data_IF_429288768728
#
_entry.id   IF_429288768728
#
_cell.length_a   1.000
_cell.length_b   1.000
_cell.length_c   1.000
_cell.angle_alpha   90.00
_cell.angle_beta   90.00
_cell.angle_gamma   90.00
#
_symmetry.space_group_name_H-M   'P 1'
#
loop_
_entity.id
_entity.type
_entity.pdbx_description
1 polymer ?
#
# COMPACT_ATOMS: atom_id res chain seq x y z
N UNK A 1 17.76 19.28 16.27
CA UNK A 1 16.87 17.70 15.74
C UNK A 1 16.02 17.50 17.12
N UNK A 2 17.14 17.47 18.18
CA UNK A 2 16.61 17.05 19.78
C UNK A 2 15.02 17.79 19.54
N UNK A 3 14.62 18.96 19.97
CA UNK A 3 13.35 19.58 19.63
C UNK A 3 12.48 18.69 19.21
N UNK A 4 12.68 18.34 18.08
CA UNK A 4 11.52 17.84 16.94
C UNK A 4 11.05 16.75 17.43
N UNK A 5 12.39 15.61 17.89
CA UNK A 5 11.92 14.31 18.54
C UNK A 5 11.24 14.52 20.15
N UNK A 6 11.81 15.76 20.69
CA UNK A 6 10.93 15.67 22.10
C UNK A 6 9.82 15.76 21.81
N UNK A 7 9.33 17.00 20.96
CA UNK A 7 7.95 17.06 20.61
C UNK A 7 7.24 16.29 19.87
N UNK A 8 7.65 15.11 19.50
CA UNK A 8 6.89 14.00 18.90
C UNK A 8 6.55 12.93 19.97
N UNK A 9 7.44 12.88 21.21
CA UNK A 9 7.21 12.10 22.28
C UNK A 9 6.64 12.73 23.45
N UNK A 10 6.19 13.81 23.47
CA UNK A 10 5.49 14.95 24.20
C UNK A 10 4.08 14.49 23.80
N UNK A 11 3.54 14.74 22.57
CA UNK A 11 2.40 14.38 21.84
C UNK A 11 1.57 13.05 22.29
N UNK A 12 2.84 11.82 21.53
CA UNK A 12 2.28 10.60 22.29
C UNK A 12 1.86 10.39 23.72
N UNK A 13 2.63 11.05 24.75
CA UNK A 13 1.76 11.08 26.07
C UNK A 13 1.11 11.86 26.73
N UNK A 14 0.61 13.01 25.28
CA UNK A 14 -0.90 13.66 25.69
C UNK A 14 -2.24 13.45 25.98
N UNK A 15 -2.61 13.48 26.79
CA UNK A 15 -3.89 12.68 27.08
C UNK A 15 -4.96 13.40 26.04
N UNK A 16 -5.89 12.19 25.88
CA UNK A 16 -7.60 12.38 25.14
C UNK A 16 -7.78 13.76 25.01
N UNK A 17 -7.76 15.05 26.20
CA UNK A 17 -8.68 15.91 26.44
C UNK A 17 -7.52 17.19 26.28
N UNK A 18 -6.02 16.95 26.50
CA UNK A 18 -5.03 18.31 25.75
C UNK A 18 -4.72 17.83 24.69
N UNK A 19 -5.16 16.97 23.44
CA UNK A 19 -5.65 16.98 22.13
C UNK A 19 -6.46 17.25 21.78
N UNK A 20 -7.61 17.30 22.47
CA UNK A 20 -8.76 17.96 21.83
C UNK A 20 -9.15 19.52 21.99
N UNK A 21 -7.60 20.18 22.85
CA UNK A 21 -7.44 21.74 22.74
C UNK A 21 -6.48 22.28 21.52
N UNK A 22 -6.14 21.31 21.07
CA UNK A 22 -4.58 21.52 20.24
C UNK A 22 -5.60 21.89 19.07
N UNK A 23 -5.41 23.37 17.84
CA UNK A 23 -5.83 23.24 16.60
C UNK A 23 -5.00 22.47 15.76
N UNK A 24 -5.37 21.65 15.43
CA UNK A 24 -4.16 20.78 14.62
C UNK A 24 -4.29 21.65 13.28
N UNK A 25 -3.07 21.84 12.62
CA UNK A 25 -2.99 22.50 11.30
C UNK A 25 -3.40 21.60 10.14
N UNK A 26 -3.96 21.74 9.14
CA UNK A 26 -3.69 20.97 7.62
C UNK A 26 -2.83 20.03 7.73
N UNK A 27 -1.36 20.66 7.90
CA UNK A 27 -0.14 19.81 7.40
C UNK A 27 0.05 19.02 8.74
N UNK A 28 -0.66 18.73 9.45
CA UNK A 28 -0.65 18.05 11.24
C UNK A 28 -2.12 17.12 10.58
N UNK A 29 -2.82 16.91 10.45
CA UNK A 29 -4.06 16.39 9.23
C UNK A 29 -3.28 15.49 8.37
N UNK A 30 -2.98 16.12 7.13
CA UNK A 30 -1.99 15.56 6.29
C UNK A 30 -1.34 14.24 6.81
N UNK A 31 -0.17 15.15 7.71
CA UNK A 31 0.83 14.04 8.60
C UNK A 31 0.24 12.49 9.35
N UNK A 32 -0.68 12.98 9.64
CA UNK A 32 -1.35 11.93 10.90
C UNK A 32 -2.32 10.79 9.86
N UNK A 33 -2.90 11.10 8.91
CA UNK A 33 -3.88 10.54 7.85
C UNK A 33 -2.62 9.56 6.88
N UNK A 34 -1.62 10.49 6.52
CA UNK A 34 -1.01 9.73 6.17
C UNK A 34 -0.05 8.73 6.86
N UNK A 35 0.53 8.93 8.08
CA UNK A 35 1.14 7.76 9.09
C UNK A 35 0.13 6.57 9.10
N UNK A 36 -1.50 7.17 9.45
CA UNK A 36 -2.55 6.10 9.07
C UNK A 36 -2.50 5.33 8.21
N UNK A 37 -2.65 5.44 7.42
CA UNK A 37 -2.62 4.88 5.78
C UNK A 37 -1.34 4.05 5.77
N UNK A 38 -0.25 4.63 6.31
CA UNK A 38 1.08 3.66 6.05
C UNK A 38 1.12 2.76 7.42
N UNK A 39 -0.12 2.78 8.53
CA UNK A 39 -0.02 1.34 9.42
C UNK A 39 -0.93 0.95 8.89
N UNK A 40 -1.93 1.32 8.36
CA UNK A 40 -3.23 0.25 7.67
C UNK A 40 -2.38 -0.85 6.26
N UNK A 41 -1.74 -0.33 5.69
CA UNK A 41 -0.72 -0.93 4.58
C UNK A 41 0.28 -1.63 4.99
N UNK A 42 0.72 -1.63 6.02
CA UNK A 42 1.80 -2.76 7.09
C UNK A 42 0.98 -3.61 7.60
N UNK A 43 -0.07 -3.51 8.46
CA UNK A 43 -0.69 -4.35 9.03
C UNK A 43 -1.64 -5.09 7.93
N UNK A 44 -2.17 -4.95 7.04
CA UNK A 44 -3.03 -5.50 5.81
C UNK A 44 -1.41 -6.02 4.96
N UNK A 45 -1.48 -5.23 4.01
CA UNK A 45 -0.05 -5.98 2.93
C UNK A 45 0.99 -6.44 3.87
N UNK A 46 1.42 -5.96 4.45
CA UNK A 46 2.52 -6.40 4.83
C UNK A 46 2.74 -7.44 6.06
N UNK A 47 2.50 -7.40 6.56
CA UNK A 47 1.90 -8.73 7.77
C UNK A 47 0.94 -9.88 6.96
N UNK A 48 0.20 -9.48 5.59
CA UNK A 48 -0.45 -10.56 5.01
C UNK A 48 0.09 -11.18 3.98
N UNK A 49 1.75 -10.71 3.48
CA UNK A 49 2.49 -11.37 2.31
C UNK A 49 3.33 -12.01 3.43
N UNK A 50 3.80 -11.71 4.55
CA UNK A 50 4.68 -12.16 6.17
C UNK A 50 3.91 -13.36 6.37
N UNK A 51 2.48 -13.41 6.20
CA UNK A 51 1.78 -15.04 6.59
C UNK A 51 2.04 -15.63 5.83
N UNK A 52 1.79 -15.49 4.24
CA UNK A 52 1.83 -15.98 3.32
C UNK A 52 3.39 -16.85 3.30
N UNK A 53 4.12 -16.01 3.16
CA UNK A 53 5.83 -16.66 2.69
C UNK A 53 5.69 -17.25 4.24
N UNK A 54 5.47 -17.18 5.65
CA UNK A 54 5.74 -18.49 6.82
C UNK A 54 4.87 -19.34 6.32
N UNK A 55 3.98 -19.30 5.35
CA UNK A 55 3.05 -20.69 5.63
C UNK A 55 3.61 -21.35 3.91
N UNK A 56 4.03 -20.81 3.08
CA UNK A 56 4.98 -21.46 2.40
C UNK A 56 5.97 -22.40 2.84
N UNK A 57 6.87 -21.38 3.77
CA UNK A 57 7.78 -22.55 4.88
C UNK A 57 7.27 -23.78 5.33
N UNK A 58 6.15 -23.78 6.12
CA UNK A 58 4.98 -24.80 7.08
C UNK A 58 4.18 -25.39 6.34
N UNK A 59 3.88 -25.07 5.31
CA UNK A 59 3.13 -25.88 3.96
C UNK A 59 1.28 -25.48 4.62
N UNK A 60 1.53 -24.34 5.88
CA UNK A 60 -0.01 -24.35 6.27
C UNK A 60 -1.16 -23.50 5.27
N UNK A 61 -2.10 -23.99 4.88
CA UNK A 61 -2.84 -23.42 4.10
C UNK A 61 -3.75 -22.55 4.25
N UNK A 62 -4.40 -22.83 5.64
CA UNK A 62 -5.04 -21.90 6.30
C UNK A 62 -4.06 -20.55 6.59
N UNK A 63 -3.29 -20.73 7.37
CA UNK A 63 -2.27 -19.37 7.30
C UNK A 63 -2.02 -18.44 5.76
N UNK A 64 -1.69 -19.18 5.13
CA UNK A 64 -1.71 -18.67 3.59
C UNK A 64 -2.87 -18.02 3.43
N UNK A 65 -4.37 -18.53 3.42
CA UNK A 65 -5.36 -17.95 2.93
C UNK A 65 -6.11 -16.92 4.12
N UNK A 66 -5.39 -16.63 5.22
CA UNK A 66 -5.68 -15.44 6.26
C UNK A 66 -4.65 -14.31 5.79
N UNK A 67 -3.36 -14.62 5.31
CA UNK A 67 -2.68 -13.79 4.71
C UNK A 67 -3.55 -13.24 3.62
N UNK A 68 -3.99 -14.04 2.74
CA UNK A 68 -4.78 -13.34 1.34
C UNK A 68 -6.14 -12.31 1.66
N UNK A 69 -6.63 -12.86 3.30
CA UNK A 69 -8.04 -12.23 3.66
C UNK A 69 -7.11 -10.83 4.07
N UNK A 70 -6.11 -10.83 4.61
CA UNK A 70 -5.36 -9.74 5.28
C UNK A 70 -5.15 -8.58 4.15
N UNK A 71 -4.65 -8.92 3.04
CA UNK A 71 -4.46 -8.03 1.98
C UNK A 71 -5.79 -7.76 1.78
N UNK A 72 -6.74 -8.24 1.55
CA UNK A 72 -7.71 -8.16 0.49
C UNK A 72 -8.84 -7.10 1.77
N UNK A 73 -8.26 -7.04 2.49
CA UNK A 73 -9.01 -5.79 3.53
C UNK A 73 -8.22 -4.46 3.90
N UNK A 74 -7.41 -4.31 3.05
CA UNK A 74 -6.76 -2.55 2.54
C UNK A 74 -7.63 -1.89 2.49
N UNK A 75 -8.64 -1.99 1.78
CA UNK A 75 -9.85 -0.63 1.41
C UNK A 75 -9.99 -0.44 2.48
N UNK A 76 -11.11 -1.45 3.54
CA UNK A 76 -11.63 -1.21 4.53
C UNK A 76 -10.64 -0.65 5.43
N UNK A 77 -9.27 -0.93 6.08
CA UNK A 77 -8.37 -0.84 6.99
C UNK A 77 -8.17 1.04 6.47
N UNK A 78 -8.25 1.25 5.39
CA UNK A 78 -7.53 2.79 4.98
C UNK A 78 -8.73 3.62 5.05
N UNK A 79 -9.99 3.15 5.04
CA UNK A 79 -11.81 3.85 5.59
C UNK A 79 -11.16 4.19 6.78
N UNK A 80 -11.10 2.91 7.71
CA UNK A 80 -11.57 3.36 9.29
C UNK A 80 -10.19 4.49 9.94
N UNK A 81 -8.76 3.94 9.24
CA UNK A 81 -7.87 5.03 8.91
C UNK A 81 -7.97 6.26 9.43
N UNK A 82 -8.38 6.86 8.15
CA UNK A 82 -8.98 8.21 7.63
C UNK A 82 -9.77 8.73 8.86
N UNK A 83 -10.81 7.82 9.16
CA UNK A 83 -11.89 8.52 9.81
C UNK A 83 -11.49 8.64 11.20
N UNK A 84 -10.85 7.53 11.65
CA UNK A 84 -9.93 8.04 13.22
C UNK A 84 -9.22 9.33 13.33
N UNK A 85 -8.39 9.28 11.95
CA UNK A 85 -7.47 10.58 12.21
C UNK A 85 -8.36 12.26 12.21
N UNK A 86 -9.41 12.07 11.33
CA UNK A 86 -10.28 12.87 11.43
C UNK A 86 -11.23 13.06 12.75
N UNK A 87 -10.70 12.32 13.47
CA UNK A 87 -11.60 12.32 14.85
C UNK A 87 -13.14 12.54 14.90
N UNK A 88 -14.03 11.21 13.49
CA UNK A 88 -15.09 11.14 13.49
C UNK A 88 -16.26 10.56 14.44
N UNK A 89 -17.41 10.50 14.37
CA UNK A 89 -18.25 9.65 14.88
C UNK A 89 -18.03 7.78 14.52
N UNK A 90 -18.56 6.80 15.36
CA UNK A 90 -18.63 5.61 14.88
C UNK A 90 -19.00 5.25 13.76
N UNK A 91 -20.65 6.23 13.41
CA UNK A 91 -21.13 6.25 12.50
C UNK A 91 -20.58 6.51 11.00
N UNK A 92 -19.22 7.51 11.59
CA UNK A 92 -18.55 7.97 10.13
C UNK A 92 -17.93 6.83 10.06
N UNK A 93 -17.16 6.41 10.78
CA UNK A 93 -16.27 5.44 10.32
C UNK A 93 -16.21 4.39 9.64
N UNK A 94 -17.45 3.70 10.55
CA UNK A 94 -18.32 2.59 9.52
C UNK A 94 -19.01 3.52 8.35
N UNK A 95 -18.83 4.48 7.88
CA UNK A 95 -19.53 4.60 6.60
C UNK A 95 -18.26 4.94 5.17
N UNK A 96 -17.62 5.59 6.27
CA UNK A 96 -16.23 5.59 5.50
C UNK A 96 -15.48 4.47 4.96
N UNK A 97 -15.26 3.30 6.02
CA UNK A 97 -15.22 1.89 5.32
C UNK A 97 -15.81 1.23 4.31
N UNK A 98 -17.45 1.52 4.46
CA UNK A 98 -17.68 1.18 3.15
C UNK A 98 -17.46 2.05 1.94
N UNK A 99 -17.52 3.44 2.42
CA UNK A 99 -17.19 3.81 0.60
C UNK A 99 -16.22 3.63 0.38
N UNK A 100 -14.93 3.85 1.22
CA UNK A 100 -13.62 3.11 0.51
C UNK A 100 -13.31 1.97 0.07
N UNK A 101 -14.00 0.79 0.68
CA UNK A 101 -14.37 -0.57 0.25
C UNK A 101 -15.13 -0.76 -1.47
N UNK A 102 -16.04 -0.06 -1.53
CA UNK A 102 -16.82 -0.22 -2.74
C UNK A 102 -16.21 1.03 -3.99
N UNK A 103 -15.66 2.59 -3.49
CA UNK A 103 -15.15 3.06 -3.79
C UNK A 103 -14.34 2.75 -4.74
N UNK A 104 -13.08 1.81 -4.03
CA UNK A 104 -11.63 2.02 -4.77
C UNK A 104 -11.95 0.59 -5.52
N UNK A 105 -13.10 0.24 -6.17
CA UNK A 105 -13.16 -1.27 -6.60
C UNK A 105 -12.78 -2.58 -6.29
N UNK A 106 -12.58 -2.84 -4.51
CA UNK A 106 -12.41 -3.94 -3.61
C UNK A 106 -13.40 -4.78 -3.79
N UNK A 107 -14.39 -5.05 -4.24
CA UNK A 107 -15.34 -5.53 -4.04
C UNK A 107 -15.89 -5.60 -5.73
N UNK A 108 -15.65 -7.20 -6.57
CA UNK A 108 -16.62 -7.58 -7.70
C UNK A 108 -17.14 -8.43 -7.46
N UNK A 109 -18.56 -7.43 -7.72
CA UNK A 109 -20.24 -9.16 -8.18
C UNK A 109 -19.64 -9.98 -9.30
N UNK A 110 -19.58 -11.11 -9.21
CA UNK A 110 -19.81 -11.95 -10.11
C UNK A 110 -21.29 -12.82 -10.14
N UNK A 111 -21.37 -12.57 -11.42
CA UNK A 111 -22.20 -13.75 -11.42
C UNK A 111 -22.01 -15.16 -11.12
N UNK A 112 -22.31 -15.84 -9.98
CA UNK A 112 -21.92 -17.01 -9.68
C UNK A 112 -22.65 -18.38 -10.21
N UNK A 113 -21.91 -18.93 -10.44
CA UNK A 113 -22.24 -20.71 -11.44
C UNK A 113 -23.35 -21.25 -9.99
N UNK A 114 -24.69 -22.22 -10.38
CA UNK A 114 -25.22 -22.41 -9.07
C UNK A 114 -24.23 -23.37 -8.62
N UNK A 115 -23.74 -23.93 -7.36
CA UNK A 115 -23.49 -25.08 -6.72
C UNK A 115 -22.15 -24.76 -6.66
N UNK A 116 -21.26 -23.98 -7.04
CA UNK A 116 -19.26 -23.70 -6.99
C UNK A 116 -19.56 -23.83 -5.02
N UNK A 117 -18.70 -24.80 -4.67
CA UNK A 117 -18.50 -24.38 -3.27
C UNK A 117 -17.23 -23.52 -2.89
N UNK A 118 -17.61 -22.78 -2.19
CA UNK A 118 -16.28 -22.18 -1.74
C UNK A 118 -15.97 -22.98 0.22
N UNK A 119 -14.96 -22.93 -0.12
CA UNK A 119 -13.89 -23.45 1.18
C UNK A 119 -13.84 -22.50 2.20
N UNK A 120 -14.05 -22.62 3.87
CA UNK A 120 -13.42 -21.78 4.38
C UNK A 120 -12.17 -22.17 4.85
N UNK A 121 -11.18 -21.02 5.65
CA UNK A 121 -10.14 -21.62 5.94
C UNK A 121 -9.74 -22.83 6.79
N UNK A 122 -10.77 -23.31 7.97
CA UNK A 122 -10.97 -24.48 8.78
C UNK A 122 -12.10 -25.54 7.73
N UNK A 123 -11.73 -25.76 5.86
CA UNK A 123 -12.48 -26.67 5.54
C UNK A 123 -13.43 -26.67 5.36
N UNK A 124 -14.56 -25.93 6.19
CA UNK A 124 -16.08 -25.97 6.03
C UNK A 124 -16.36 -25.68 4.66
N UNK A 125 -17.29 -26.15 4.41
CA UNK A 125 -17.94 -25.11 3.11
C UNK A 125 -19.40 -25.24 2.92
N UNK A 126 -19.02 -24.18 2.28
CA UNK A 126 -20.64 -23.43 1.58
C UNK A 126 -20.90 -23.20 0.52
N UNK A 127 -22.18 -23.20 -0.37
CA UNK A 127 -22.50 -22.88 -1.31
C UNK A 127 -22.30 -21.41 -1.56
N UNK A 128 -21.73 -21.02 -2.82
CA UNK A 128 -22.10 -19.75 -3.50
C UNK A 128 -23.29 -19.08 -3.86
N UNK A 129 -23.55 -18.39 -3.12
CA UNK A 129 -24.98 -17.58 -3.68
C UNK A 129 -24.86 -16.95 -4.92
N UNK A 130 -25.44 -17.04 -6.12
CA UNK A 130 -25.46 -15.76 -7.50
C UNK A 130 -25.34 -14.65 -6.78
N UNK A 131 -23.93 -13.76 -7.40
CA UNK A 131 -24.13 -11.95 -7.02
C UNK A 131 -23.47 -12.18 -5.88
N UNK A 132 -22.36 -13.59 -5.37
CA UNK A 132 -21.35 -13.02 -4.66
C UNK A 132 -20.45 -12.10 -4.91
N UNK A 133 -20.11 -10.83 -3.74
CA UNK A 133 -19.01 -10.41 -3.79
C UNK A 133 -17.27 -11.11 -4.12
N UNK A 134 -16.75 -11.03 -4.84
CA UNK A 134 -15.20 -11.13 -4.59
C UNK A 134 -14.20 -10.05 -4.16
N UNK A 135 -13.58 -10.06 -3.37
CA UNK A 135 -13.42 -8.98 -2.42
C UNK A 135 -11.41 -9.07 -3.02
N UNK A 136 -11.21 -7.75 -3.14
CA UNK A 136 -9.75 -7.29 -3.74
C UNK A 136 -8.87 -6.65 -2.72
N UNK A 137 -8.29 -6.41 -3.03
CA UNK A 137 -7.04 -5.23 -1.89
C UNK A 137 -7.56 -3.78 -2.68
N UNK A 138 -8.17 -3.90 -3.99
CA UNK A 138 -8.67 -2.58 -4.52
C UNK A 138 -7.97 -1.19 -4.63
N UNK A 139 -8.35 -0.08 -5.47
CA UNK A 139 -7.44 0.75 -5.39
C UNK A 139 -7.16 1.44 -4.31
N UNK A 140 -6.03 1.84 -3.90
CA UNK A 140 -5.80 2.24 -2.69
C UNK A 140 -5.98 4.02 -2.58
N UNK A 141 -5.32 4.45 -3.88
CA UNK A 141 -5.39 6.08 -3.95
C UNK A 141 -7.09 6.35 -3.93
N UNK A 142 -7.59 5.59 -4.47
CA UNK A 142 -9.27 5.90 -4.68
C UNK A 142 -9.96 5.44 -3.51
N UNK A 143 -9.67 4.07 -2.63
CA UNK A 143 -9.99 4.02 -1.28
C UNK A 143 -9.84 5.48 -0.29
N UNK A 144 -8.13 6.37 -0.04
CA UNK A 144 -8.30 7.14 0.79
C UNK A 144 -8.83 8.34 0.58
N UNK A 145 -9.29 8.42 -0.90
CA UNK A 145 -10.06 9.71 -1.33
C UNK A 145 -11.11 9.44 -0.98
N UNK A 146 -11.95 8.38 -1.24
CA UNK A 146 -13.27 7.96 -0.99
C UNK A 146 -13.50 8.07 0.49
N UNK A 147 -12.48 7.75 1.62
CA UNK A 147 -12.41 7.86 2.45
C UNK A 147 -12.66 9.13 3.24
N UNK A 148 -11.79 10.18 2.92
CA UNK A 148 -11.55 11.53 3.37
C UNK A 148 -13.04 12.07 2.71
N UNK A 149 -13.44 11.87 1.50
CA UNK A 149 -15.01 12.49 1.64
C UNK A 149 -16.30 11.80 1.95
N UNK A 150 -16.19 10.88 2.90
CA UNK A 150 -16.80 10.37 3.11
C UNK A 150 -17.21 10.68 5.04
N UNK A 151 -15.76 10.62 5.47
CA UNK A 151 -15.61 11.33 6.81
C UNK A 151 -15.66 12.84 7.02
N UNK A 152 -14.93 13.31 6.06
CA UNK A 152 -15.63 14.99 6.26
C UNK A 152 -17.14 15.23 5.82
N UNK A 153 -17.59 14.89 5.15
CA UNK A 153 -18.87 14.90 4.87
C UNK A 153 -20.05 14.78 6.00
N UNK A 154 -19.35 13.43 6.17
CA UNK A 154 -20.20 12.64 7.84
C UNK A 154 -19.97 13.35 8.95
N UNK A 155 -18.62 13.95 8.96
CA UNK A 155 -18.11 15.04 10.23
C UNK A 155 -19.47 16.80 10.05
N UNK A 156 -19.05 16.77 8.86
CA UNK A 156 -19.87 17.84 8.71
C UNK A 156 -21.06 17.56 9.47
N UNK A 157 -22.31 17.00 8.57
CA UNK A 157 -23.54 16.68 9.04
C UNK A 157 -23.57 15.96 10.67
N UNK A 158 -22.97 15.52 10.96
CA UNK A 158 -22.97 15.09 12.41
C UNK A 158 -23.51 16.04 13.44
N UNK A 159 -24.59 15.72 14.21
CA UNK A 159 -24.89 17.05 15.14
C UNK A 159 -25.74 17.92 14.57
N UNK A 160 -26.17 18.41 13.19
CA UNK A 160 -26.66 19.30 12.65
C UNK A 160 -28.19 19.07 12.40
N UNK A 161 -28.72 17.45 12.39
CA UNK A 161 -30.03 17.29 12.11
C UNK A 161 -30.39 16.20 13.09
N UNK A 162 -32.00 15.84 13.38
CA UNK A 162 -32.69 15.27 14.44
C UNK A 162 -32.43 13.31 14.07
N UNK A 163 -32.33 13.62 12.79
CA UNK A 163 -31.95 12.05 12.31
C UNK A 163 -30.54 11.87 11.55
N UNK A 164 -29.61 12.25 12.26
CA UNK A 164 -28.56 11.62 12.32
C UNK A 164 -28.03 10.58 12.09
N UNK A 165 -28.94 9.43 13.34
CA UNK A 165 -28.75 8.04 13.04
C UNK A 165 -28.79 7.46 11.53
N UNK A 166 -29.60 7.79 11.05
CA UNK A 166 -29.85 7.81 9.33
C UNK A 166 -29.11 8.27 8.34
N UNK A 167 -29.33 10.08 8.58
CA UNK A 167 -29.03 10.65 7.17
C UNK A 167 -27.37 10.76 6.86
N UNK A 168 -26.89 10.81 8.30
CA UNK A 168 -25.11 10.79 8.49
C UNK A 168 -24.45 9.53 7.52
N UNK A 169 -24.55 8.28 8.18
CA UNK A 169 -24.30 7.08 7.81
C UNK A 169 -24.56 6.91 5.69
N UNK A 170 -26.01 7.50 5.31
CA UNK A 170 -26.36 7.27 4.28
C UNK A 170 -25.56 8.01 3.33
N UNK A 171 -26.15 9.93 3.45
CA UNK A 171 -25.10 10.42 2.59
C UNK A 171 -23.57 10.46 2.18
N UNK A 172 -22.60 10.04 4.10
CA UNK A 172 -21.40 9.50 3.88
C UNK A 172 -20.96 8.06 3.50
N UNK A 173 -21.59 7.59 2.89
CA UNK A 173 -21.60 6.32 1.96
C UNK A 173 -21.60 6.57 1.12
N UNK A 174 -22.94 7.05 0.44
CA UNK A 174 -23.41 7.70 -0.76
C UNK A 174 -21.94 8.10 -1.85
N UNK A 175 -22.09 9.21 -0.82
CA UNK A 175 -20.99 10.44 -1.46
C UNK A 175 -19.95 9.93 -1.65
N UNK A 176 -19.27 9.60 -0.38
CA UNK A 176 -18.08 8.54 -0.59
C UNK A 176 -17.82 7.48 -1.54
N UNK A 177 -18.21 6.61 -1.54
CA UNK A 177 -18.92 5.88 -2.66
C UNK A 177 -18.34 6.40 -4.33
N UNK A 178 -19.40 7.31 -4.89
CA UNK A 178 -19.83 7.99 -6.09
C UNK A 178 -18.39 8.53 -6.53
N UNK A 179 -17.83 9.34 -5.21
CA UNK A 179 -16.29 9.89 -5.83
C UNK A 179 -15.55 9.16 -5.93
N UNK A 180 -15.13 8.23 -5.05
CA UNK A 180 -14.31 6.71 -4.83
C UNK A 180 -14.19 6.36 -6.48
N UNK A 181 -15.58 5.74 -6.72
CA UNK A 181 -15.53 5.06 -7.85
C UNK A 181 -15.55 6.10 -9.54
N UNK A 182 -15.71 7.19 -9.22
CA UNK A 182 -15.27 8.38 -10.26
C UNK A 182 -14.17 8.55 -10.36
N UNK A 183 -13.80 8.20 -8.94
CA UNK A 183 -11.75 8.53 -8.70
C UNK A 183 -11.11 6.95 -9.38
N UNK A 184 -11.54 6.29 -9.27
CA UNK A 184 -11.18 4.92 -9.81
C UNK A 184 -10.99 4.53 -10.93
N UNK A 185 -11.95 5.11 -11.96
CA UNK A 185 -12.12 4.76 -13.02
C UNK A 185 -11.13 5.82 -13.52
N UNK A 186 -10.92 7.13 -13.38
CA UNK A 186 -9.66 7.84 -13.49
C UNK A 186 -8.49 7.89 -13.29
N UNK A 187 -8.24 7.48 -12.50
CA UNK A 187 -6.61 6.61 -11.69
C UNK A 187 -5.95 5.68 -12.11
N UNK A 188 -6.88 4.83 -12.10
CA UNK A 188 -6.45 3.48 -12.31
C UNK A 188 -5.94 2.84 -13.69
N UNK A 189 -6.60 3.64 -14.91
CA UNK A 189 -6.48 3.94 -16.61
C UNK A 189 -5.31 4.44 -16.59
N UNK A 190 -4.81 5.83 -15.80
CA UNK A 190 -3.75 6.79 -15.91
C UNK A 190 -2.50 6.19 -15.35
N UNK A 191 -2.46 5.46 -14.14
CA UNK A 191 -1.74 5.22 -13.34
C UNK A 191 -1.01 3.63 -14.59
N UNK A 192 -2.05 2.87 -15.06
CA UNK A 192 -1.65 1.89 -16.01
C UNK A 192 -0.98 2.55 -17.27
N UNK A 193 -1.43 3.54 -17.64
CA UNK A 193 -1.15 4.45 -18.70
C UNK A 193 0.33 4.87 -18.81
N UNK A 194 0.85 5.69 -17.11
CA UNK A 194 2.19 6.10 -17.10
C UNK A 194 3.04 4.72 -16.90
N UNK A 195 2.78 3.55 -16.72
CA UNK A 195 3.53 2.41 -16.57
C UNK A 195 4.04 1.72 -17.41
N UNK A 196 3.33 2.03 -18.87
CA UNK A 196 2.82 0.98 -19.43
C UNK A 196 4.17 1.87 -20.72
N UNK A 197 3.47 3.64 -20.82
CA UNK A 197 4.85 4.27 -21.28
C UNK A 197 6.20 4.25 -21.03
N UNK A 198 6.61 4.07 -19.61
CA UNK A 198 8.01 4.09 -18.98
C UNK A 198 8.11 2.39 -19.36
N UNK A 199 7.58 1.33 -19.19
CA UNK A 199 7.79 -0.20 -19.89
C UNK A 199 8.07 -0.27 -21.37
N UNK A 200 7.46 0.48 -22.19
CA UNK A 200 8.60 0.52 -23.26
C UNK A 200 9.37 1.06 -23.62
N UNK A 201 9.72 2.30 -23.17
CA UNK A 201 10.99 3.11 -23.40
C UNK A 201 12.18 2.15 -22.86
N UNK A 202 12.40 1.19 -22.35
CA UNK A 202 13.07 0.34 -21.98
C UNK A 202 13.92 -0.39 -23.35
N UNK A 203 12.76 -0.67 -24.65
CA UNK A 203 13.33 -1.35 -25.65
C UNK A 203 14.06 -0.10 -26.85
N UNK A 204 14.01 1.03 -26.30
CA UNK A 204 14.81 1.98 -27.42
C UNK A 204 16.29 2.38 -26.79
N UNK A 205 16.01 2.50 -25.20
CA UNK A 205 17.50 2.26 -24.94
C UNK A 205 17.63 1.76 -23.13
N UNK A 206 18.40 0.25 -23.22
CA UNK A 206 18.33 -0.36 -22.41
C UNK A 206 19.10 0.12 -20.58
N UNK A 207 19.86 0.56 -20.81
CA UNK A 207 20.34 1.65 -19.96
C UNK A 207 19.57 3.04 -19.42
N UNK A 208 19.29 3.53 -20.03
CA UNK A 208 18.10 4.83 -19.72
C UNK A 208 16.71 3.89 -19.29
N UNK A 209 16.29 3.30 -20.02
CA UNK A 209 14.94 2.33 -19.90
C UNK A 209 15.03 1.70 -17.97
N UNK A 210 16.04 1.27 -17.70
CA UNK A 210 16.21 0.84 -16.69
C UNK A 210 16.68 1.86 -14.99
N UNK A 211 17.10 3.02 -15.59
CA UNK A 211 17.18 4.09 -14.96
C UNK A 211 15.90 4.42 -14.74
N UNK A 212 14.80 4.71 -15.73
CA UNK A 212 13.65 5.25 -15.71
C UNK A 212 12.42 4.26 -15.06
N UNK A 213 12.24 2.91 -15.31
CA UNK A 213 11.80 1.90 -14.52
C UNK A 213 12.04 1.94 -13.17
N UNK A 214 13.43 1.89 -13.17
CA UNK A 214 13.50 2.12 -11.25
C UNK A 214 13.00 2.98 -10.74
N UNK A 215 13.57 4.26 -10.97
CA UNK A 215 12.71 5.85 -10.12
C UNK A 215 11.18 5.40 -10.05
N UNK A 216 10.63 5.19 -11.23
CA UNK A 216 9.46 5.16 -10.96
C UNK A 216 8.86 4.15 -10.34
N UNK A 217 9.44 2.95 -10.17
CA UNK A 217 8.68 1.43 -9.60
C UNK A 217 9.58 2.19 -7.69
N UNK A 218 10.14 2.73 -7.78
CA UNK A 218 10.85 3.58 -6.87
C UNK A 218 10.01 4.40 -5.93
N UNK A 219 9.37 5.16 -6.68
CA UNK A 219 8.19 6.36 -6.47
C UNK A 219 6.70 5.87 -6.42
N UNK A 220 6.36 4.65 -7.00
CA UNK A 220 5.04 4.34 -6.79
C UNK A 220 5.00 3.24 -5.43
N UNK A 221 6.22 3.05 -4.76
CA UNK A 221 6.27 2.31 -4.00
C UNK A 221 6.06 3.17 -2.58
N UNK A 222 6.72 4.44 -3.25
CA UNK A 222 6.33 5.42 -1.91
C UNK A 222 5.12 6.05 -1.60
N UNK A 223 4.13 5.55 -3.00
CA UNK A 223 3.19 6.60 -2.64
C UNK A 223 1.80 5.08 -1.71
N UNK A 224 0.46 5.27 -1.89
CA UNK A 224 0.00 4.38 -1.60
C UNK A 224 -0.64 3.58 -2.98
N UNK A 225 0.15 3.61 -3.86
CA UNK A 225 -0.42 3.01 -4.95
C UNK A 225 0.36 1.14 -4.73
N UNK A 226 0.06 0.11 -5.11
CA UNK A 226 0.60 -0.76 -5.78
C UNK A 226 1.67 -1.10 -6.64
N UNK A 227 2.73 -0.97 -6.61
CA UNK A 227 3.61 -0.92 -7.00
C UNK A 227 3.96 -2.99 -7.19
N UNK A 228 4.06 -3.47 -6.96
CA UNK A 228 3.63 -5.14 -7.62
C UNK A 228 2.79 -5.43 -8.30
N UNK A 229 1.10 -4.76 -7.77
CA UNK A 229 -0.18 -4.30 -8.52
C UNK A 229 -0.30 -4.42 -10.26
N UNK A 230 0.64 -3.40 -10.17
CA UNK A 230 1.24 -2.14 -11.00
C UNK A 230 2.09 -3.28 -12.12
N UNK A 231 2.91 -4.21 -11.48
CA UNK A 231 3.99 -4.62 -12.22
C UNK A 231 3.69 -6.22 -12.63
N UNK A 232 2.57 -6.64 -12.12
CA UNK A 232 1.44 -7.42 -12.27
C UNK A 232 0.67 -7.32 -13.64
N UNK A 233 -0.09 -6.18 -13.78
CA UNK A 233 -1.12 -5.58 -14.68
C UNK A 233 -0.36 -5.35 -15.56
N UNK A 234 0.74 -5.44 -16.07
CA UNK A 234 1.58 -4.72 -16.93
C UNK A 234 2.44 -6.06 -17.83
N UNK A 235 2.54 -7.26 -17.11
CA UNK A 235 2.79 -8.17 -17.00
C UNK A 235 4.27 -7.89 -18.03
N UNK A 236 4.90 -7.00 -16.91
CA UNK A 236 6.10 -6.66 -17.35
C UNK A 236 7.56 -7.33 -17.99
N UNK A 237 8.32 -7.45 -19.01
CA UNK A 237 9.20 -7.86 -19.47
C UNK A 237 10.22 -8.03 -17.95
N UNK A 238 10.98 -9.45 -18.06
CA UNK A 238 12.05 -9.39 -17.61
C UNK A 238 13.23 -8.60 -17.29
N UNK A 239 13.32 -7.80 -17.94
CA UNK A 239 14.46 -6.54 -18.02
C UNK A 239 13.61 -5.41 -16.97
N UNK A 240 12.50 -5.24 -17.75
CA UNK A 240 11.98 -3.98 -16.11
C UNK A 240 11.31 -4.80 -15.20
N UNK A 241 11.14 -6.07 -14.96
CA UNK A 241 10.73 -6.33 -13.51
C UNK A 241 12.40 -6.38 -12.89
N UNK A 242 13.28 -6.62 -13.56
CA UNK A 242 14.62 -6.60 -12.81
C UNK A 242 14.94 -5.41 -12.24
N UNK A 243 14.86 -4.55 -13.37
CA UNK A 243 14.57 -2.45 -13.09
C UNK A 243 13.83 -2.28 -11.93
N UNK A 244 12.65 -2.75 -11.67
CA UNK A 244 11.32 -2.40 -10.63
C UNK A 244 11.67 -2.92 -9.83
N UNK A 245 12.28 -4.28 -9.64
CA UNK A 245 12.57 -5.11 -8.66
C UNK A 245 13.78 -4.05 -7.52
N UNK A 246 15.21 -4.24 -8.35
CA UNK A 246 16.27 -2.92 -7.81
C UNK A 246 15.62 -1.89 -7.29
N UNK A 247 14.54 -0.69 -8.02
CA UNK A 247 14.48 0.41 -7.72
C UNK A 247 13.38 0.28 -6.37
N UNK A 248 12.75 -1.16 -6.39
CA UNK A 248 11.83 -1.06 -5.37
C UNK A 248 12.53 -1.35 -3.95
N UNK A 249 13.73 -2.38 -4.29
CA UNK A 249 14.78 -2.75 -3.13
C UNK A 249 15.47 -1.50 -2.74
N UNK A 250 15.81 -0.58 -3.57
CA UNK A 250 16.46 0.82 -3.35
C UNK A 250 16.11 1.23 -2.33
N UNK A 251 14.59 1.58 -2.04
CA UNK A 251 14.01 2.67 -1.06
C UNK A 251 13.82 1.33 0.27
N UNK A 252 13.76 0.24 0.40
CA UNK A 252 13.82 -0.27 1.57
C UNK A 252 15.18 -0.19 2.33
N UNK A 253 16.20 -0.32 1.68
CA UNK A 253 17.57 -0.32 2.11
C UNK A 253 17.87 1.22 2.36
N UNK A 254 17.41 1.92 1.62
CA UNK A 254 18.33 3.64 1.59
C UNK A 254 17.29 3.91 2.81
N UNK A 255 16.00 3.90 2.17
CA UNK A 255 14.86 4.32 3.68
C UNK A 255 15.72 4.08 5.03
N UNK A 256 15.73 2.82 5.20
CA UNK A 256 16.00 2.13 6.21
C UNK A 256 17.69 2.67 7.23
N UNK A 257 18.68 2.76 5.89
CA UNK A 257 19.87 3.32 6.27
C UNK A 257 19.94 4.63 6.86
N UNK A 258 18.90 5.62 5.78
CA UNK A 258 19.34 6.97 6.75
C UNK A 258 18.29 7.21 7.48
N UNK A 259 17.59 6.68 7.92
CA UNK A 259 16.78 6.61 9.41
C UNK A 259 17.46 5.43 10.67
N UNK A 260 18.28 4.59 10.15
CA UNK A 260 19.12 3.68 11.03
C UNK A 260 19.17 4.05 12.79
N UNK A 261 19.69 5.14 12.88
CA UNK A 261 20.12 5.49 14.65
C UNK A 261 18.98 6.14 15.11
N UNK A 262 17.97 6.77 14.04
CA UNK A 262 16.82 7.15 14.54
C UNK A 262 15.33 6.36 15.05
N UNK A 263 15.35 5.44 14.31
CA UNK A 263 14.22 4.27 14.62
C UNK A 263 14.55 3.68 15.32
N UNK A 264 13.92 2.64 16.57
CA UNK A 264 14.00 1.71 17.06
C UNK A 264 13.98 0.55 16.38
N UNK A 265 15.09 -0.75 16.76
CA UNK A 265 15.01 -2.00 16.18
C UNK A 265 14.11 -2.49 15.47
N UNK A 266 12.64 -2.44 16.34
CA UNK A 266 11.39 -2.83 15.46
C UNK A 266 10.83 -2.25 14.37
N UNK A 267 11.35 -0.88 14.59
CA UNK A 267 10.96 -0.11 13.15
C UNK A 267 11.84 0.28 12.40
N UNK A 268 12.95 -0.06 12.76
CA UNK A 268 14.25 -0.56 11.36
C UNK A 268 13.62 -2.02 10.47
N UNK A 269 13.30 -2.64 11.36
CA UNK A 269 12.97 -4.56 10.56
C UNK A 269 11.62 -4.22 10.26
N UNK A 270 10.46 -3.22 10.51
CA UNK A 270 9.43 -3.32 9.93
C UNK A 270 9.82 -2.39 8.63
N UNK A 271 10.54 -1.21 8.84
CA UNK A 271 11.01 -0.80 7.80
C UNK A 271 11.77 -1.44 6.34
N UNK A 272 12.44 -2.75 6.85
CA UNK A 272 13.27 -3.41 5.81
C UNK A 272 12.72 -4.32 5.41
N UNK A 273 12.19 -5.28 6.23
CA UNK A 273 11.18 -7.01 5.76
C UNK A 273 10.14 -6.14 5.21
N UNK A 274 9.31 -5.07 5.70
CA UNK A 274 7.77 -5.27 5.37
C UNK A 274 7.70 -3.89 4.70
N UNK A 275 7.84 -2.57 5.00
CA UNK A 275 7.52 -1.69 3.77
C UNK A 275 8.40 -0.81 4.15
N UNK A 276 8.81 -0.20 3.49
CA UNK A 276 9.37 1.46 3.40
C UNK A 276 8.05 2.58 3.44
N UNK A 277 7.04 2.23 3.35
CA UNK A 277 5.84 3.05 3.30
C UNK A 277 5.70 4.15 4.62
N UNK A 278 6.02 3.62 5.63
CA UNK A 278 6.10 3.65 7.00
C UNK A 278 6.72 5.33 7.25
N UNK A 279 7.67 5.43 5.91
CA UNK A 279 8.06 7.09 5.91
C UNK A 279 7.45 8.15 4.84
N UNK A 280 6.19 7.71 4.60
CA UNK A 280 5.37 8.12 3.86
C UNK A 280 5.16 9.64 4.56
N UNK A 281 4.61 9.77 5.66
CA UNK A 281 4.31 11.03 6.61
C UNK A 281 5.57 11.82 6.77
N UNK A 282 7.11 11.32 6.71
CA UNK A 282 7.63 12.29 6.57
C UNK A 282 8.14 12.81 4.93
N UNK A 283 7.77 12.45 4.00
CA UNK A 283 8.12 12.71 2.73
C UNK A 283 7.13 13.52 2.29
N UNK A 284 5.78 13.66 3.09
CA UNK A 284 5.04 14.85 2.88
C UNK A 284 5.89 16.47 3.43
N UNK A 285 6.23 15.71 4.47
CA UNK A 285 7.45 17.13 5.48
C UNK A 285 8.19 17.21 4.73
N UNK A 286 9.04 16.53 3.92
CA UNK A 286 9.82 16.58 3.71
C UNK A 286 10.55 15.67 2.83
N UNK A 287 10.48 16.07 1.04
CA UNK A 287 10.04 14.94 0.31
C UNK A 287 11.76 15.63 -0.49
N UNK A 288 12.52 16.03 -0.20
CA UNK A 288 14.25 15.66 -0.31
C UNK A 288 14.60 14.33 0.32
N UNK A 289 14.17 13.78 1.19
CA UNK A 289 14.70 12.78 1.81
C UNK A 289 14.28 11.71 0.80
N UNK A 290 13.39 11.74 -0.71
CA UNK A 290 13.21 10.84 -1.61
C UNK A 290 14.45 10.56 -2.24
N UNK A 291 15.53 11.69 -2.58
CA UNK A 291 16.54 12.27 -3.12
C UNK A 291 17.54 10.59 -3.19
N UNK A 292 18.30 10.77 -1.62
CA UNK A 292 19.46 9.29 -2.03
C UNK A 292 18.62 7.98 -2.44
N UNK A 293 17.11 7.47 -1.76
CA UNK A 293 17.20 6.35 -2.60
C UNK A 293 16.70 5.99 -3.99
N UNK A 294 16.77 7.26 -4.64
CA UNK A 294 16.47 7.52 -6.07
C UNK A 294 17.72 7.40 -6.72
N UNK A 295 18.91 8.24 -6.01
CA UNK A 295 19.50 7.99 -6.83
C UNK A 295 20.55 6.36 -6.90
N UNK A 296 20.58 5.90 -5.86
CA UNK A 296 20.33 4.68 -5.80
C UNK A 296 19.71 3.85 -6.64
N UNK A 297 18.48 3.80 -6.59
CA UNK A 297 18.03 3.13 -7.44
C UNK A 297 17.93 3.30 -9.02
N UNK A 298 18.32 4.82 -9.74
CA UNK A 298 19.11 4.86 -11.09
C UNK A 298 20.23 4.43 -11.53
N UNK A 299 21.20 4.25 -10.24
CA UNK A 299 22.12 4.15 -9.91
C UNK A 299 22.46 2.04 -10.37
N UNK A 300 22.04 1.31 -9.34
CA UNK A 300 21.88 0.14 -9.26
C UNK A 300 21.32 -0.13 -10.23
N UNK A 301 20.00 -0.18 -10.99
CA UNK A 301 19.58 -0.79 -11.67
C UNK A 301 20.00 -0.73 -12.95
N UNK A 302 20.79 0.09 -13.88
CA UNK A 302 20.90 -0.35 -14.77
C UNK A 302 22.85 -1.29 -14.88
N UNK A 303 22.85 -1.01 -13.71
CA UNK A 303 24.26 -2.13 -13.44
C UNK A 303 23.41 -3.60 -12.86
N UNK A 304 22.62 -3.73 -12.40
CA UNK A 304 22.13 -5.00 -12.29
C UNK A 304 21.68 -5.59 -13.95
N UNK A 305 20.87 -4.76 -14.31
CA UNK A 305 19.99 -5.21 -15.71
C UNK A 305 20.81 -5.60 -17.21
N UNK A 306 21.93 -4.72 -16.91
CA UNK A 306 22.50 -4.12 -18.58
C UNK A 306 24.31 -4.72 -18.11
N UNK A 307 25.06 -4.56 -16.47
CA UNK A 307 25.98 -4.93 -16.80
C UNK A 307 26.26 -6.59 -16.12
N UNK A 308 25.45 -6.81 -14.78
CA UNK A 308 25.34 -8.17 -14.83
C UNK A 308 24.07 -9.07 -15.10
N UNK A 309 23.51 -8.27 -16.44
CA UNK A 309 22.65 -9.22 -17.10
C UNK A 309 20.91 -9.92 -16.29
N UNK A 310 20.76 -8.81 -15.05
CA UNK A 310 20.01 -9.66 -14.11
C UNK A 310 18.77 -9.60 -14.80
N UNK A 311 17.47 -10.77 -14.48
CA UNK A 311 15.98 -10.98 -15.03
C UNK A 311 15.46 -11.39 -14.24
N UNK A 312 13.90 -10.44 -13.78
CA UNK A 312 12.85 -11.30 -12.96
C UNK A 312 11.72 -11.46 -13.43
N UNK A 313 11.13 -11.92 -13.10
CA UNK A 313 9.34 -12.18 -13.38
C UNK A 313 8.89 -11.15 -12.96
N UNK A 314 7.79 -10.56 -13.83
CA UNK A 314 6.52 -9.51 -13.08
C UNK A 314 5.73 -9.92 -11.93
N UNK A 315 6.23 -10.98 -11.41
CA UNK A 315 5.65 -11.48 -10.03
C UNK A 315 6.33 -10.54 -8.66
N UNK A 316 7.90 -10.73 -9.09
CA UNK A 316 8.74 -10.07 -8.07
C UNK A 316 8.83 -8.76 -7.89
N UNK A 317 8.77 -8.09 -9.51
CA UNK A 317 9.31 -7.10 -9.85
C UNK A 317 9.04 -5.55 -9.17
N UNK A 318 7.29 -5.80 -8.55
CA UNK A 318 7.29 -4.42 -7.81
C UNK A 318 7.57 -4.89 -6.03
N UNK A 319 7.89 -6.11 -5.90
CA UNK A 319 7.85 -6.13 -4.51
C UNK A 319 9.09 -5.65 -3.41
N UNK A 320 10.61 -5.50 -3.74
CA UNK A 320 11.23 -4.96 -3.38
C UNK A 320 11.65 -6.31 -2.17
N UNK A 321 12.26 -5.64 -0.97
CA UNK A 321 12.50 -6.63 0.22
C UNK A 321 11.18 -6.90 0.80
N UNK A 322 10.31 -6.87 0.46
CA UNK A 322 8.83 -7.46 1.23
C UNK A 322 8.69 -8.80 1.61
N UNK A 323 8.35 -8.93 2.90
CA UNK A 323 8.63 -9.90 3.76
C UNK A 323 9.66 -10.97 2.47
N UNK A 324 10.48 -10.57 2.36
CA UNK A 324 11.57 -11.50 1.38
C UNK A 324 11.22 -12.50 0.43
N UNK A 325 10.12 -12.16 0.02
CA UNK A 325 9.58 -12.49 -1.13
C UNK A 325 10.20 -12.93 -2.57
N UNK A 326 10.79 -11.36 -2.87
CA UNK A 326 11.91 -11.43 -3.85
C UNK A 326 12.94 -12.10 -3.56
N UNK A 327 13.90 -11.78 -2.34
CA UNK A 327 15.28 -12.33 -2.44
C UNK A 327 14.76 -14.44 -2.22
N UNK A 328 13.96 -14.78 -1.69
CA UNK A 328 13.48 -15.98 -1.41
C UNK A 328 13.61 -16.86 -2.35
N UNK A 329 12.63 -16.32 -3.53
CA UNK A 329 12.69 -16.49 -5.16
C UNK A 329 14.06 -16.32 -5.80
N UNK A 330 14.65 -15.67 -5.57
CA UNK A 330 15.73 -15.57 -6.37
C UNK A 330 16.96 -17.01 -5.89
N UNK A 331 17.47 -16.32 -4.71
CA UNK A 331 17.62 -17.72 -3.85
C UNK A 331 17.24 -19.02 -4.50
N UNK A 332 16.33 -19.19 -4.70
CA UNK A 332 15.47 -20.62 -5.36
C UNK A 332 15.79 -20.85 -7.05
N UNK A 333 16.04 -19.64 -8.08
CA UNK A 333 16.61 -19.84 -8.46
C UNK A 333 17.80 -19.70 -9.29
N UNK A 334 18.87 -18.87 -9.20
CA UNK A 334 20.37 -19.29 -8.76
C UNK A 334 21.19 -18.53 -7.42
N UNK A 335 22.50 -19.23 -7.43
CA UNK A 335 22.69 -17.89 -6.32
C UNK A 335 23.80 -16.75 -6.51
N UNK A 336 24.01 -16.98 -7.93
CA UNK A 336 23.70 -15.76 -8.88
C UNK A 336 23.03 -14.64 -8.69
N UNK A 337 21.95 -15.20 -9.40
CA UNK A 337 20.88 -14.18 -9.29
C UNK A 337 20.45 -13.51 -8.04
N UNK A 338 20.88 -14.50 -6.83
CA UNK A 338 20.02 -13.50 -5.71
C UNK A 338 21.02 -12.65 -4.84
N UNK A 339 22.91 -12.83 -5.32
CA UNK A 339 24.03 -12.31 -5.36
C UNK A 339 23.62 -10.77 -6.04
N UNK A 340 23.52 -11.15 -7.00
CA UNK A 340 23.09 -9.87 -7.82
C UNK A 340 22.20 -9.13 -7.36
N UNK A 341 20.94 -9.82 -6.69
CA UNK A 341 20.17 -8.64 -6.57
C UNK A 341 20.40 -8.13 -4.72
N UNK A 342 20.95 -8.77 -4.21
CA UNK A 342 21.20 -7.91 -2.66
C UNK A 342 22.54 -7.47 -2.78
N UNK A 343 23.61 -7.39 -3.56
CA UNK A 343 24.51 -6.61 -3.75
C UNK A 343 24.39 -5.93 -4.23
#
# INVERSE_FOLDING_TARGET
MEQAANTKQANFSMSARERAVHKTTVKEYAYNISAAVANAILVTLGMGLLMQTIAGFVHFQPLYMAGTLAQDLLAPALGIAVAVELRTTTLVMFSSMIAATVGSNAVHFVTAAKGVAAVTATGQTAVQAAGTGVFSTGQPVSAVCAALIAALLGKYLSGKTPLDMVLVPFAATMVGTLAGLGLAAVVTPALIAVSGFIAKSMAVNPVLGSVCISVVWALFLMTPASSAALALALMLDPVSSAAAAIGTTAQFVGFTAMSWKQNTVGANIAQFVVTPKLQFPNLIVNPLQLIPPIVAAAVCAPLATVLFNFRATYTVGGLGLNSFIAPIYFWGQSTGSFVTYVV
#
